data_IF_565394822722
#
_entry.id   IF_565394822722
#
_cell.length_a   1.000
_cell.length_b   1.000
_cell.length_c   1.000
_cell.angle_alpha   90.00
_cell.angle_beta   90.00
_cell.angle_gamma   90.00
#
_symmetry.space_group_name_H-M   'P 1'
#
loop_
_entity.id
_entity.type
_entity.pdbx_description
1 polymer ?
#
# COMPACT_ATOMS: atom_id res chain seq x y z
N UNK A 1 -15.13 8.05 10.44
CA UNK A 1 -14.41 9.22 10.22
C UNK A 1 -13.43 8.90 9.64
N UNK A 2 -12.36 8.44 9.70
CA UNK A 2 -11.25 7.86 9.10
C UNK A 2 -11.42 6.54 8.19
N UNK A 3 -12.14 5.27 8.05
CA UNK A 3 -13.01 4.54 7.63
C UNK A 3 -13.75 5.23 6.33
N UNK A 4 -14.35 5.84 7.08
CA UNK A 4 -15.12 6.78 5.51
C UNK A 4 -14.55 7.87 4.82
N UNK A 5 -13.21 8.52 5.37
CA UNK A 5 -12.09 8.72 4.33
C UNK A 5 -11.72 7.78 3.28
N UNK A 6 -11.37 6.39 3.68
CA UNK A 6 -10.54 5.89 3.11
C UNK A 6 -11.93 5.37 1.94
N UNK A 7 -13.21 4.72 2.20
CA UNK A 7 -13.98 4.60 1.45
C UNK A 7 -14.33 6.25 0.61
N UNK A 8 -14.64 6.88 1.19
CA UNK A 8 -14.27 7.84 -0.73
C UNK A 8 -13.52 8.15 -1.07
N UNK A 9 -11.92 7.62 -0.69
CA UNK A 9 -10.98 7.45 -1.46
C UNK A 9 -10.87 6.61 -2.35
N UNK A 10 -11.48 5.03 -2.13
CA UNK A 10 -11.62 4.51 -3.07
C UNK A 10 -13.05 4.78 -4.32
N UNK A 11 -13.69 5.55 -4.41
CA UNK A 11 -14.45 6.06 -5.06
C UNK A 11 -13.69 6.66 -6.09
N UNK A 12 -12.32 7.00 -6.17
CA UNK A 12 -11.78 7.86 -7.16
C UNK A 12 -11.58 6.52 -8.69
N UNK A 13 -11.74 7.59 -9.76
CA UNK A 13 -11.86 6.82 -11.12
C UNK A 13 -10.69 5.98 -11.35
N UNK A 14 -10.67 4.71 -11.18
CA UNK A 14 -9.45 4.20 -11.49
C UNK A 14 -8.93 3.78 -12.89
N UNK A 15 -7.39 4.73 -12.83
CA UNK A 15 -6.77 4.04 -14.27
C UNK A 15 -6.88 2.76 -14.75
N UNK A 16 -6.29 2.80 -15.95
CA UNK A 16 -6.30 1.31 -16.81
C UNK A 16 -4.48 0.70 -16.41
N UNK A 17 -4.04 1.23 -15.19
CA UNK A 17 -2.90 0.94 -14.82
C UNK A 17 -2.55 1.00 -13.60
N UNK A 18 -1.76 0.48 -12.96
CA UNK A 18 -0.85 0.36 -11.96
C UNK A 18 0.20 1.44 -11.47
N UNK A 19 0.15 2.08 -11.07
CA UNK A 19 1.87 3.65 -11.19
C UNK A 19 1.48 4.59 -10.39
N UNK A 20 2.17 5.36 -10.40
CA UNK A 20 1.92 7.10 -9.67
C UNK A 20 0.86 7.74 -10.78
N UNK A 21 0.53 8.78 -10.50
CA UNK A 21 -0.12 10.00 -11.16
C UNK A 21 0.57 10.17 -12.20
N UNK A 22 0.22 10.29 -13.63
CA UNK A 22 0.52 10.61 -14.87
C UNK A 22 1.54 9.12 -15.01
N UNK A 23 1.16 8.18 -15.60
CA UNK A 23 1.58 6.60 -15.63
C UNK A 23 3.10 6.70 -14.95
N UNK A 24 3.73 7.05 -13.83
CA UNK A 24 4.86 7.26 -13.60
C UNK A 24 5.02 5.93 -12.95
N UNK A 25 6.09 5.42 -12.38
CA UNK A 25 6.61 3.58 -11.77
C UNK A 25 6.30 4.19 -10.27
N UNK A 26 5.78 3.07 -10.00
CA UNK A 26 5.65 2.48 -8.15
C UNK A 26 6.81 3.11 -7.50
N UNK A 27 6.65 3.89 -6.48
CA UNK A 27 7.31 4.60 -5.29
C UNK A 27 7.80 3.61 -4.44
N UNK A 28 7.17 2.49 -4.06
CA UNK A 28 7.47 1.42 -2.99
C UNK A 28 9.03 1.08 -3.51
N UNK A 29 9.58 0.60 -2.12
CA UNK A 29 11.37 0.34 -2.23
C UNK A 29 11.44 -0.82 -2.65
N UNK A 30 9.97 -1.56 -2.49
CA UNK A 30 9.61 -3.11 -3.04
C UNK A 30 9.90 -3.08 -4.73
N UNK A 31 10.10 -2.18 -5.18
CA UNK A 31 10.05 -1.87 -6.67
C UNK A 31 11.16 -1.14 -7.35
N UNK A 32 12.02 -0.87 -6.16
CA UNK A 32 13.19 0.48 -6.47
C UNK A 32 14.05 -0.55 -7.07
N UNK A 33 14.69 0.06 -7.83
CA UNK A 33 16.31 -0.90 -8.97
C UNK A 33 17.51 0.26 -9.33
N UNK A 34 18.31 0.26 -8.81
CA UNK A 34 19.59 1.84 -9.15
C UNK A 34 19.16 2.29 -10.74
N UNK A 35 19.05 1.14 -11.56
CA UNK A 35 18.67 1.58 -13.19
C UNK A 35 17.06 1.60 -13.19
N UNK A 36 16.75 2.32 -13.55
CA UNK A 36 15.15 1.71 -14.37
C UNK A 36 14.90 0.87 -15.20
N UNK A 37 14.24 -0.35 -14.85
CA UNK A 37 13.91 -1.62 -15.70
C UNK A 37 12.05 -1.29 -15.07
N UNK A 38 11.62 -1.07 -16.28
CA UNK A 38 10.19 -0.58 -16.33
C UNK A 38 9.40 -2.76 -16.22
N UNK A 39 9.90 -3.75 -16.36
CA UNK A 39 9.44 -4.61 -15.81
C UNK A 39 8.85 -5.50 -14.31
N UNK A 40 10.37 -4.30 -13.62
CA UNK A 40 10.33 -4.23 -12.39
C UNK A 40 9.37 -2.60 -11.52
N UNK A 41 10.04 -1.75 -12.05
CA UNK A 41 9.25 -0.40 -11.51
C UNK A 41 7.79 -0.14 -12.00
N UNK A 42 7.61 -0.78 -13.03
CA UNK A 42 6.36 -0.13 -13.46
C UNK A 42 6.03 0.81 -14.58
N UNK A 43 4.81 1.82 -14.69
CA UNK A 43 3.88 1.49 -14.29
C UNK A 43 2.96 -0.58 -14.74
N UNK A 44 2.37 -0.78 -14.33
CA UNK A 44 1.85 -1.73 -14.71
C UNK A 44 0.13 -2.14 -15.38
N UNK A 45 -0.04 -2.71 -16.68
CA UNK A 45 -1.25 -2.83 -16.64
C UNK A 45 -1.71 -4.01 -16.08
N UNK A 46 -1.54 -4.74 -15.96
CA UNK A 46 -2.24 -5.93 -15.30
C UNK A 46 -1.65 -6.24 -13.76
N UNK A 47 -2.53 -6.93 -12.73
CA UNK A 47 -1.92 -7.74 -11.20
C UNK A 47 -0.93 -8.89 -11.78
N UNK A 48 -1.10 -9.87 -12.70
CA UNK A 48 0.03 -10.40 -13.54
C UNK A 48 1.01 -9.97 -13.42
N UNK A 49 1.09 -8.35 -14.45
CA UNK A 49 2.82 -7.72 -14.64
C UNK A 49 3.21 -7.08 -13.35
N UNK A 50 2.62 -6.69 -12.51
CA UNK A 50 2.79 -6.35 -10.86
C UNK A 50 3.55 -7.60 -10.08
N UNK A 51 2.57 -9.09 -10.32
CA UNK A 51 3.04 -10.06 -9.30
C UNK A 51 4.32 -10.62 -10.25
N UNK A 52 4.47 -10.64 -11.09
CA UNK A 52 5.91 -10.65 -11.97
C UNK A 52 6.96 -10.35 -11.62
N UNK A 53 6.61 -8.39 -11.60
CA UNK A 53 7.54 -7.75 -11.12
C UNK A 53 8.44 -8.38 -9.76
N UNK A 54 7.51 -8.68 -8.96
CA UNK A 54 8.02 -9.04 -7.78
C UNK A 54 8.72 -10.32 -7.64
N UNK A 55 8.69 -11.08 -8.95
CA UNK A 55 9.70 -12.18 -8.51
C UNK A 55 11.15 -11.54 -9.29
N UNK A 56 10.50 -11.22 -10.22
CA UNK A 56 12.13 -10.45 -11.10
C UNK A 56 12.97 -9.22 -10.28
N UNK A 57 12.27 -8.61 -9.28
CA UNK A 57 12.78 -7.92 -8.13
C UNK A 57 13.94 -8.84 -7.51
N UNK A 58 13.08 -10.21 -7.67
CA UNK A 58 13.69 -11.00 -6.51
C UNK A 58 15.35 -11.51 -7.16
N UNK A 59 14.90 -11.74 -8.40
CA UNK A 59 16.39 -12.29 -9.33
C UNK A 59 16.92 -11.03 -9.32
N UNK A 60 16.80 -9.98 -9.41
CA UNK A 60 17.86 -9.05 -9.54
C UNK A 60 18.34 -8.72 -8.45
N UNK A 61 17.70 -8.56 -7.19
CA UNK A 61 18.42 -8.22 -5.79
C UNK A 61 19.33 -9.09 -5.40
N UNK A 62 18.89 -10.66 -5.63
CA UNK A 62 19.63 -11.98 -5.06
C UNK A 62 19.73 -12.65 -6.12
N UNK A 63 19.94 -13.00 -7.23
CA UNK A 63 20.32 -13.64 -8.53
C UNK A 63 19.09 -14.73 -8.81
N UNK A 64 19.30 -15.51 -9.90
CA UNK A 64 18.67 -16.44 -10.29
C UNK A 64 18.57 -17.53 -9.07
N UNK A 65 16.93 -17.63 -8.50
CA UNK A 65 16.68 -19.00 -7.37
C UNK A 65 15.76 -19.68 -7.36
N UNK A 66 16.03 -20.63 -6.55
CA UNK A 66 14.26 -21.28 -6.62
C UNK A 66 13.37 -20.24 -6.47
N UNK A 67 13.57 -19.95 -5.38
CA UNK A 67 12.85 -18.63 -4.51
C UNK A 67 11.91 -17.84 -5.14
N UNK A 68 12.36 -17.43 -6.58
CA UNK A 68 12.08 -16.74 -7.18
C UNK A 68 10.94 -17.37 -8.19
N UNK A 69 11.22 -18.20 -8.65
CA UNK A 69 10.20 -19.79 -9.44
C UNK A 69 9.01 -19.82 -8.23
N UNK A 70 9.76 -20.18 -7.00
CA UNK A 70 8.50 -20.17 -6.05
C UNK A 70 7.64 -19.02 -6.08
N UNK A 71 7.92 -18.42 -5.95
CA UNK A 71 7.26 -16.64 -5.65
C UNK A 71 6.17 -16.88 -6.97
N UNK A 72 6.72 -16.82 -8.33
CA UNK A 72 5.92 -16.78 -9.63
C UNK A 72 4.78 -17.68 -9.56
N UNK A 73 5.06 -19.13 -8.55
CA UNK A 73 3.83 -20.38 -8.27
C UNK A 73 3.13 -19.92 -7.61
N UNK A 74 3.66 -19.45 -6.29
CA UNK A 74 2.84 -18.71 -4.87
C UNK A 74 2.10 -17.27 -5.14
N UNK A 75 2.50 -16.26 -5.30
CA UNK A 75 1.97 -15.44 -5.50
C UNK A 75 0.78 -14.93 -6.02
N UNK A 76 0.75 -15.63 -7.15
CA UNK A 76 -0.45 -15.36 -7.84
C UNK A 76 -1.44 -16.37 -6.93
N UNK A 77 -1.33 -17.04 -6.14
CA UNK A 77 -2.57 -17.68 -5.70
C UNK A 77 -2.93 -17.15 -3.91
N UNK A 78 -2.44 -16.05 -3.68
CA UNK A 78 -2.50 -14.90 -2.53
C UNK A 78 -3.19 -13.16 -3.03
N UNK A 79 -1.89 -12.91 -4.17
CA UNK A 79 -2.48 -11.78 -4.38
C UNK A 79 -3.06 -11.63 -5.45
N UNK A 80 -4.51 -11.10 -5.45
CA UNK A 80 -5.71 -11.15 -6.82
C UNK A 80 -5.86 -10.26 -5.51
N UNK A 81 -6.41 -9.12 -7.30
CA UNK A 81 -7.11 -8.24 -7.54
C UNK A 81 -7.86 -7.88 -8.72
N UNK A 82 -8.40 -7.17 -8.44
CA UNK A 82 -9.30 -6.95 -9.85
C UNK A 82 -8.88 -5.64 -11.21
N UNK A 83 -8.64 -4.47 -9.91
CA UNK A 83 -8.47 -2.96 -9.89
C UNK A 83 -7.80 -2.23 -9.44
N UNK A 84 -6.90 -1.20 -10.45
CA UNK A 84 -5.84 0.34 -9.47
C UNK A 84 -6.69 0.57 -8.58
N UNK A 85 -5.91 0.53 -7.41
CA UNK A 85 -7.02 1.18 -5.98
C UNK A 85 -5.91 2.71 -5.50
N UNK A 86 -6.19 3.59 -5.81
CA UNK A 86 -5.59 4.85 -5.01
C UNK A 86 -5.57 4.76 -3.66
N UNK A 87 -3.90 4.47 -3.42
CA UNK A 87 -4.23 4.16 -1.82
C UNK A 87 -3.18 5.68 -1.46
N UNK A 88 -3.32 5.88 -0.44
CA UNK A 88 -2.01 6.40 0.94
C UNK A 88 -1.01 6.10 0.54
N UNK A 89 -0.36 4.89 1.18
CA UNK A 89 0.93 4.43 0.94
C UNK A 89 1.31 4.65 2.05
N UNK A 90 1.27 5.68 2.82
CA UNK A 90 2.29 5.59 4.47
C UNK A 90 1.27 5.80 5.44
N UNK A 91 0.16 4.88 5.68
CA UNK A 91 -0.98 5.12 6.72
C UNK A 91 -0.53 4.44 7.74
N UNK A 92 -0.14 5.80 8.93
CA UNK A 92 0.55 5.87 10.08
C UNK A 92 -0.02 6.77 10.85
N UNK A 93 0.12 6.50 12.63
CA UNK A 93 -0.76 8.09 13.17
C UNK A 93 0.12 8.94 12.92
N UNK A 94 1.50 8.62 12.65
CA UNK A 94 2.39 10.28 12.20
C UNK A 94 1.90 10.91 11.26
N UNK A 95 0.72 10.44 10.52
CA UNK A 95 0.17 11.46 9.10
C UNK A 95 -1.09 11.58 9.31
N UNK A 96 -1.76 11.61 10.69
CA UNK A 96 -3.11 11.32 10.83
C UNK A 96 -3.03 13.04 11.67
N UNK A 97 -3.41 13.79 11.67
CA UNK A 97 -3.87 15.18 12.25
C UNK A 97 -5.08 15.32 12.96
N UNK A 98 -5.27 15.96 14.45
CA UNK A 98 -7.08 16.43 14.29
C UNK A 98 -7.03 18.08 14.57
N UNK A 99 -7.75 18.57 13.30
CA UNK A 99 -7.70 20.19 13.58
C UNK A 99 -9.41 19.92 14.59
N UNK A 100 -9.32 21.03 15.23
CA UNK A 100 -10.30 21.62 16.14
C UNK A 100 -10.65 23.07 14.42
N UNK A 101 -12.08 22.36 14.19
CA UNK A 101 -13.10 23.87 13.40
C UNK A 101 -12.99 25.14 14.51
N UNK A 102 -12.78 25.94 14.40
CA UNK A 102 -13.11 27.60 14.24
C UNK A 102 -14.53 27.49 14.36
N UNK A 103 -15.36 27.58 15.07
CA UNK A 103 -16.64 27.98 15.12
C UNK A 103 -17.57 27.63 16.26
N UNK A 104 -18.62 28.22 17.01
CA UNK A 104 -19.45 27.99 17.89
C UNK A 104 -18.88 27.42 19.37
N UNK A 105 -19.12 27.99 20.53
CA UNK A 105 -18.51 28.11 21.96
C UNK A 105 -19.27 26.85 22.44
N UNK A 106 -19.90 25.66 22.25
CA UNK A 106 -20.87 24.65 22.33
C UNK A 106 -19.68 23.69 22.41
N UNK A 107 -20.08 23.29 23.65
CA UNK A 107 -19.66 21.62 24.19
C UNK A 107 -19.65 20.71 23.69
N UNK A 108 -19.16 20.01 22.14
CA UNK A 108 -19.48 18.76 21.22
C UNK A 108 -18.31 18.18 20.76
N UNK A 109 -17.79 16.77 20.99
CA UNK A 109 -17.40 15.64 20.10
C UNK A 109 -16.91 16.04 18.27
N UNK A 110 -18.46 17.01 18.01
CA UNK A 110 -18.45 17.43 16.38
C UNK A 110 -17.06 18.13 15.87
N UNK A 111 -15.67 18.76 16.38
CA UNK A 111 -15.61 19.49 16.21
C UNK A 111 -13.97 19.51 15.75
N UNK A 112 -14.16 18.33 15.65
CA UNK A 112 -12.71 17.02 15.32
C UNK A 112 -12.99 16.86 13.11
N UNK A 113 -11.82 17.42 12.91
CA UNK A 113 -11.80 17.00 11.70
C UNK A 113 -10.38 16.55 11.73
N UNK A 114 -10.18 15.14 11.09
CA UNK A 114 -9.20 14.20 10.33
C UNK A 114 -8.64 14.85 9.18
N UNK A 115 -7.73 15.32 9.20
CA UNK A 115 -6.96 15.49 8.06
C UNK A 115 -5.47 14.49 7.94
N UNK A 116 -5.56 13.69 6.67
CA UNK A 116 -4.62 12.96 6.10
C UNK A 116 -3.22 13.65 5.19
N UNK A 117 -2.20 13.59 5.59
CA UNK A 117 -1.10 14.41 5.26
C UNK A 117 -0.06 13.56 4.78
N UNK A 118 0.59 13.71 4.29
CA UNK A 118 2.03 13.02 3.63
C UNK A 118 1.58 12.16 2.81
N UNK A 119 1.31 12.31 1.22
CA UNK A 119 0.47 11.89 0.15
C UNK A 119 1.82 11.52 -0.46
N UNK A 120 3.08 11.59 -0.38
CA UNK A 120 4.12 11.29 -1.01
C UNK A 120 4.41 9.93 -1.93
N UNK A 121 3.66 8.76 -1.10
CA UNK A 121 4.17 7.67 -1.55
C UNK A 121 2.35 6.77 -1.92
N UNK A 122 1.41 8.27 -2.35
CA UNK A 122 0.42 7.89 -2.69
C UNK A 122 0.33 7.27 -4.51
N UNK A 123 -0.42 6.40 -4.90
CA UNK A 123 -0.46 5.89 -6.35
C UNK A 123 -1.76 4.57 -6.31
N UNK A 124 -1.29 4.51 -7.41
CA UNK A 124 -2.93 3.31 -7.82
C UNK A 124 -1.96 2.01 -7.91
N UNK A 125 -2.72 1.43 -7.04
CA UNK A 125 -2.11 -0.05 -6.74
C UNK A 125 -3.14 -1.05 -6.35
N UNK A 126 -2.66 -2.30 -6.08
CA UNK A 126 -3.81 -3.43 -5.67
C UNK A 126 -4.25 -2.72 -4.62
N UNK A 127 -5.53 -3.41 -4.23
CA UNK A 127 -6.58 -3.08 -2.90
C UNK A 127 -6.03 -3.40 -1.60
N UNK A 128 -5.17 -4.48 -1.60
CA UNK A 128 -4.60 -4.84 -0.11
C UNK A 128 -3.18 -3.95 0.22
N UNK A 129 -2.72 -3.04 -0.85
CA UNK A 129 -1.75 -2.73 -0.88
C UNK A 129 -1.78 -1.64 0.17
N UNK A 130 -2.80 -1.14 0.68
CA UNK A 130 -2.50 0.23 1.84
C UNK A 130 -2.40 -0.78 3.11
N UNK A 131 -3.41 -1.56 3.38
CA UNK A 131 -3.45 -2.58 4.18
C UNK A 131 -2.08 -3.43 4.68
N UNK A 132 -1.48 -4.08 3.87
CA UNK A 132 -0.16 -4.14 3.64
C UNK A 132 0.98 -3.87 3.92
N UNK A 133 1.09 -2.64 3.72
CA UNK A 133 1.84 -1.14 4.09
C UNK A 133 1.74 -0.62 5.54
N UNK A 134 0.74 -0.82 5.64
CA UNK A 134 -0.02 0.00 6.96
C UNK A 134 0.91 -1.74 8.05
N UNK A 135 0.26 -2.82 8.07
CA UNK A 135 0.65 -3.66 8.60
C UNK A 135 2.42 -3.96 8.86
N UNK A 136 3.01 -3.63 8.02
CA UNK A 136 4.25 -3.79 7.73
C UNK A 136 4.95 -2.71 8.57
N UNK A 137 4.42 -1.51 8.55
CA UNK A 137 4.80 -0.03 9.87
C UNK A 137 3.98 -0.53 11.28
N UNK A 138 3.72 -1.50 11.62
CA UNK A 138 3.06 -1.97 12.86
C UNK A 138 4.28 -2.02 14.11
N UNK A 139 4.16 -1.38 15.24
CA UNK A 139 5.08 -1.52 16.05
C UNK A 139 4.83 -1.86 17.57
N UNK A 140 3.25 -2.43 17.72
CA UNK A 140 2.64 -3.10 18.66
C UNK A 140 3.34 -2.82 19.96
N UNK A 141 3.37 -0.96 20.04
CA UNK A 141 3.59 -0.38 21.50
C UNK A 141 1.98 0.15 21.66
N UNK A 142 2.01 -0.11 21.35
CA UNK A 142 -0.23 0.34 21.45
C UNK A 142 -1.37 -0.07 20.64
N UNK A 143 -2.33 0.66 20.95
CA UNK A 143 -3.91 -0.18 19.96
C UNK A 143 -3.71 0.26 18.87
N UNK A 144 -3.01 0.72 18.09
CA UNK A 144 -3.23 1.58 16.56
C UNK A 144 -3.09 0.24 15.91
N UNK A 145 -2.93 -0.73 16.39
CA UNK A 145 -2.60 -2.03 15.17
C UNK A 145 -4.32 -2.61 15.06
N UNK A 146 -5.26 -2.71 16.45
CA UNK A 146 -6.54 -2.80 16.32
C UNK A 146 -7.34 -1.58 15.42
N UNK A 147 -6.75 -0.33 15.35
CA UNK A 147 -7.33 0.40 14.07
C UNK A 147 -7.44 0.69 13.18
N UNK A 148 -5.86 0.08 12.54
CA UNK A 148 -5.59 0.02 10.97
C UNK A 148 -6.69 -1.60 10.51
N UNK A 149 -6.93 -2.54 11.39
CA UNK A 149 -8.06 -3.11 10.80
C UNK A 149 -9.59 -2.78 10.89
N UNK A 150 -9.65 -1.78 12.11
CA UNK A 150 -11.03 -1.13 11.75
C UNK A 150 -11.36 0.01 10.77
N UNK A 151 -10.60 0.18 10.48
CA UNK A 151 -10.04 1.44 9.65
C UNK A 151 -10.04 0.90 8.09
N UNK A 152 -9.02 -0.14 7.50
CA UNK A 152 -8.89 -0.20 6.63
C UNK A 152 -10.00 -2.05 6.09
N UNK A 153 -9.81 -2.62 4.52
CA UNK A 153 -10.39 -3.71 4.69
C UNK A 153 -9.26 -5.12 4.99
N UNK A 154 -9.46 -5.67 5.83
CA UNK A 154 -8.07 -6.41 5.86
C UNK A 154 -7.38 -7.60 5.27
N UNK A 155 -6.42 -7.45 4.58
CA UNK A 155 -5.94 -8.24 3.69
C UNK A 155 -4.58 -8.83 4.39
N UNK A 156 -5.21 -10.12 5.16
CA UNK A 156 -4.28 -10.78 6.73
C UNK A 156 -3.03 -11.25 5.56
N UNK A 157 -3.57 -11.96 4.57
CA UNK A 157 -2.82 -13.25 3.96
C UNK A 157 -1.81 -12.36 2.92
N UNK A 158 -2.33 -11.44 2.22
CA UNK A 158 -1.30 -10.42 1.26
C UNK A 158 -0.45 -9.83 1.86
N UNK A 159 -0.67 -9.31 3.51
CA UNK A 159 -0.28 -8.81 4.45
C UNK A 159 1.03 -9.36 4.72
N UNK A 160 0.91 -10.78 5.14
CA UNK A 160 1.80 -11.66 6.06
C UNK A 160 2.80 -11.96 4.97
N UNK A 161 2.42 -12.40 3.72
CA UNK A 161 3.52 -12.73 2.27
C UNK A 161 4.29 -11.43 2.08
N UNK A 162 3.43 -10.51 1.89
CA UNK A 162 4.30 -9.07 1.45
C UNK A 162 5.17 -8.56 2.39
N UNK A 163 4.80 -8.73 3.91
CA UNK A 163 5.84 -8.89 5.14
C UNK A 163 6.83 -9.99 4.90
N UNK A 164 6.87 -11.06 4.38
CA UNK A 164 7.77 -11.96 4.42
C UNK A 164 9.15 -11.33 3.25
N UNK A 165 8.35 -11.06 2.17
CA UNK A 165 8.97 -10.56 0.75
C UNK A 165 10.01 -9.49 1.07
N UNK A 166 9.42 -8.34 2.22
CA UNK A 166 9.00 -7.09 2.41
C UNK A 166 11.22 -7.49 3.31
N UNK A 167 11.29 -8.25 4.54
CA UNK A 167 12.08 -8.13 5.20
C UNK A 167 13.59 -8.84 4.50
N UNK A 168 12.97 -9.68 3.44
CA UNK A 168 14.09 -9.93 2.59
C UNK A 168 15.01 -8.98 2.30
N UNK A 169 14.51 -7.67 1.25
CA UNK A 169 15.24 -6.59 0.89
C UNK A 169 15.74 -5.79 1.85
N UNK A 170 15.31 -6.14 3.27
CA UNK A 170 16.16 -5.13 4.24
C UNK A 170 16.29 -5.79 5.44
N UNK A 171 16.47 -7.30 5.21
CA UNK A 171 17.71 -7.78 6.11
C UNK A 171 19.23 -7.88 5.74
#
# INVERSE_FOLDING_TARGET
MLRQYFTELRQLPPPSYYGRLGKRPLLNGIFWTGEPDPAINGPFTSNEDLIEALARKHTHAFGTSIRADFLRHCLPRVLHDQRPTFIHGDFQRKNIMLQVKEGDAGDDSTKLQVVVIDWEKSGWYPAYWEYCLAYCALRFDDDWCLWVDKVLDPFVSEAALLYQIRLKFWS
#
